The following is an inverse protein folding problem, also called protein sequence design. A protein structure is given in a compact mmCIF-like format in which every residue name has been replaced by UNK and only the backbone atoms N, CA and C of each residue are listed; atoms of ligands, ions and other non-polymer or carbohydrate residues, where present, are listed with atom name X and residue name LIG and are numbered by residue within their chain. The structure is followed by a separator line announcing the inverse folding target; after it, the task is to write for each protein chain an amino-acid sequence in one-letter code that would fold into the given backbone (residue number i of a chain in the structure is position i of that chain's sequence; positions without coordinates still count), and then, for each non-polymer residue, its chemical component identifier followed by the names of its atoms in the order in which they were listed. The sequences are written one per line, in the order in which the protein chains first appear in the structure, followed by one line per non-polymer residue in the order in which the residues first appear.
data_IF_550907094106
#
_entry.id   IF_550907094106
#
_cell.length_a   1.000
_cell.length_b   1.000
_cell.length_c   1.000
_cell.angle_alpha   90.00
_cell.angle_beta   90.00
_cell.angle_gamma   90.00
#
_symmetry.space_group_name_H-M   'P 1'
#
loop_
_entity.id
_entity.type
_entity.pdbx_description
1 polymer ?
#
# COMPACT_ATOMS: atom_id res chain seq x y z
N UNK A 1 1.13 -3.44 -24.68
CA UNK A 1 0.73 -2.67 -24.26
C UNK A 1 1.17 -2.23 -23.02
N UNK A 2 1.81 -1.20 -22.55
CA UNK A 2 3.05 -0.68 -21.31
C UNK A 2 2.05 -1.53 -20.17
N UNK A 3 2.45 -1.48 -19.09
CA UNK A 3 2.39 -1.62 -17.86
C UNK A 3 2.01 -0.83 -16.95
N UNK A 4 1.93 0.11 -17.83
CA UNK A 4 2.00 1.97 -17.38
C UNK A 4 0.14 1.79 -17.93
N UNK A 5 0.12 1.42 -19.15
CA UNK A 5 -1.28 1.47 -19.51
C UNK A 5 -2.19 0.63 -18.83
N UNK A 6 -1.75 -0.27 -18.17
CA UNK A 6 -2.25 -1.72 -17.52
C UNK A 6 -2.55 -1.01 -15.76
N UNK A 7 -1.61 -0.47 -15.51
CA UNK A 7 -1.68 0.23 -14.38
C UNK A 7 -2.90 1.58 -14.40
N UNK A 8 -2.42 2.57 -15.33
CA UNK A 8 -3.81 3.38 -15.64
C UNK A 8 -5.09 3.33 -15.72
N UNK A 9 -4.88 1.87 -16.50
CA UNK A 9 -6.53 1.26 -16.96
C UNK A 9 -7.09 0.69 -15.38
N UNK A 10 -6.33 0.10 -14.72
CA UNK A 10 -6.88 -0.57 -13.29
C UNK A 10 -7.23 0.82 -12.10
N UNK A 11 -6.02 1.59 -12.21
CA UNK A 11 -6.36 2.54 -11.30
C UNK A 11 -7.49 3.35 -12.11
N UNK A 12 -7.52 3.63 -13.02
CA UNK A 12 -8.92 4.46 -13.15
C UNK A 12 -9.89 3.71 -13.22
N UNK A 13 -10.26 2.28 -13.20
CA UNK A 13 -11.29 1.63 -12.60
C UNK A 13 -11.72 1.71 -11.19
N UNK A 14 -10.25 1.78 -10.35
CA UNK A 14 -10.68 2.37 -9.04
C UNK A 14 -10.98 3.50 -8.77
N UNK A 15 -10.78 4.74 -9.59
CA UNK A 15 -11.05 5.86 -9.41
C UNK A 15 -12.41 6.16 -9.74
N UNK A 16 -13.28 5.85 -11.18
CA UNK A 16 -14.26 5.69 -11.27
C UNK A 16 -15.66 5.17 -10.42
N UNK A 17 -15.13 4.85 -9.27
CA UNK A 17 -16.78 4.45 -8.14
C UNK A 17 -16.15 5.30 -7.20
N UNK A 18 -15.91 6.60 -6.82
CA UNK A 18 -15.53 7.81 -6.23
C UNK A 18 -15.69 9.10 -6.71
N UNK A 19 -16.26 9.34 -7.59
CA UNK A 19 -16.53 11.05 -7.84
C UNK A 19 -17.48 11.18 -8.38
N UNK A 20 -18.74 11.64 -6.99
CA UNK A 20 -19.36 12.73 -6.95
C UNK A 20 -18.68 13.89 -6.39
N UNK A 21 -18.85 15.19 -7.08
CA UNK A 21 -18.99 16.47 -6.96
C UNK A 21 -18.11 17.39 -5.29
N UNK A 22 -17.04 18.13 -5.95
CA UNK A 22 -17.28 19.12 -5.37
C UNK A 22 -16.38 20.21 -6.34
N UNK A 23 -17.48 21.21 -6.85
CA UNK A 23 -17.45 22.55 -7.47
C UNK A 23 -16.92 23.66 -6.57
N UNK A 24 -15.81 24.43 -6.43
CA UNK A 24 -16.18 25.98 -6.70
C UNK A 24 -14.24 26.41 -7.24
N UNK A 25 -14.12 27.56 -7.79
CA UNK A 25 -13.51 28.13 -7.89
C UNK A 25 -13.62 29.53 -7.24
N UNK A 26 -12.29 30.29 -6.56
CA UNK A 26 -13.02 31.54 -6.35
C UNK A 26 -12.72 32.26 -7.45
N UNK A 27 -13.40 33.52 -7.54
CA UNK A 27 -13.06 34.61 -8.36
C UNK A 27 -11.77 35.00 -8.05
N UNK A 28 -10.95 35.58 -9.05
CA UNK A 28 -9.77 36.20 -9.10
C UNK A 28 -10.45 38.36 -9.43
N UNK A 29 -10.08 38.72 -8.05
CA UNK A 29 -10.10 40.07 -8.21
C UNK A 29 -9.26 40.86 -8.49
N UNK A 30 -9.46 42.09 -9.37
CA UNK A 30 -7.79 43.03 -9.97
C UNK A 30 -8.16 44.06 -9.05
N UNK A 31 -7.13 44.95 -8.10
CA UNK A 31 -6.53 45.65 -8.15
C UNK A 31 -5.22 45.93 -8.15
N UNK A 32 -4.47 46.76 -9.07
CA UNK A 32 -4.80 48.58 -9.24
C UNK A 32 -3.48 49.20 -8.20
N UNK A 33 -2.64 49.37 -9.42
CA UNK A 33 -1.49 50.30 -8.96
C UNK A 33 -1.44 51.30 -7.77
N UNK A 34 0.09 51.38 -7.03
CA UNK A 34 0.19 52.71 -6.35
C UNK A 34 1.38 51.96 -6.22
N UNK A 35 2.77 53.10 -6.30
CA UNK A 35 4.39 53.29 -6.03
C UNK A 35 4.83 52.80 -4.96
N UNK A 36 6.14 52.82 -5.11
CA UNK A 36 7.54 52.23 -4.16
C UNK A 36 7.67 53.13 -2.90
N UNK A 37 7.90 52.69 -2.01
CA UNK A 37 9.17 52.69 -1.12
C UNK A 37 9.69 52.12 -0.26
N UNK A 38 11.61 51.87 -0.11
CA UNK A 38 12.34 51.32 0.58
C UNK A 38 12.35 49.97 1.33
N UNK A 39 13.73 49.69 0.81
CA UNK A 39 14.61 48.53 1.45
C UNK A 39 14.25 47.93 2.94
N UNK A 40 14.37 46.72 2.74
CA UNK A 40 14.22 45.48 3.99
C UNK A 40 14.47 43.95 4.01
N UNK A 41 13.63 44.17 2.39
CA UNK A 41 12.75 42.58 2.54
C UNK A 41 12.72 41.47 1.86
N UNK A 42 14.18 41.00 1.41
CA UNK A 42 14.48 39.96 0.39
C UNK A 42 14.92 38.87 0.97
N UNK A 43 14.61 38.69 2.95
CA UNK A 43 15.62 37.72 3.68
C UNK A 43 14.12 37.32 4.57
N UNK A 44 13.24 38.06 4.88
CA UNK A 44 11.97 38.27 5.82
C UNK A 44 11.13 36.87 5.42
N UNK A 45 11.00 36.75 3.97
CA UNK A 45 10.08 36.25 3.45
C UNK A 45 10.51 34.44 3.10
N UNK A 46 12.06 34.51 3.25
CA UNK A 46 13.01 33.37 3.19
C UNK A 46 12.90 32.25 4.32
N UNK A 47 13.16 33.32 5.63
CA UNK A 47 13.55 33.00 7.03
C UNK A 47 11.74 32.17 7.25
N UNK A 48 10.92 33.03 7.17
CA UNK A 48 9.55 32.53 7.19
C UNK A 48 9.16 31.27 7.07
N UNK A 49 9.83 31.00 5.69
CA UNK A 49 9.46 29.78 4.73
C UNK A 49 10.43 28.41 5.36
N UNK A 50 11.56 28.98 5.69
CA UNK A 50 12.06 28.18 6.12
C UNK A 50 12.17 27.69 7.83
N UNK A 51 11.55 28.45 8.48
CA UNK A 51 10.93 28.40 9.58
C UNK A 51 9.89 27.42 9.45
N UNK A 52 8.64 27.25 8.31
CA UNK A 52 7.92 26.52 8.56
C UNK A 52 8.07 25.16 7.82
N UNK A 53 8.77 25.34 7.11
CA UNK A 53 9.87 24.08 6.64
C UNK A 53 10.14 23.26 8.00
N UNK A 54 10.84 23.75 8.72
CA UNK A 54 11.58 23.23 10.02
C UNK A 54 10.42 22.78 10.97
N UNK A 55 9.39 23.52 11.28
CA UNK A 55 8.04 22.48 12.15
C UNK A 55 7.54 22.05 11.47
N UNK A 56 7.23 21.86 9.97
CA UNK A 56 6.72 20.66 9.65
C UNK A 56 7.82 19.49 9.42
N UNK A 57 8.87 19.60 9.38
CA UNK A 57 10.11 18.33 9.59
C UNK A 57 9.82 17.75 10.55
N UNK A 58 9.98 18.28 12.05
CA UNK A 58 10.13 18.79 13.42
C UNK A 58 8.65 17.67 13.42
N UNK A 59 7.72 18.23 12.48
CA UNK A 59 6.30 17.64 13.05
C UNK A 59 6.47 15.87 12.45
N UNK A 60 6.94 15.71 11.32
CA UNK A 60 6.89 14.17 10.62
C UNK A 60 7.97 13.75 11.75
N UNK A 61 8.87 14.18 12.51
CA UNK A 61 9.74 13.28 12.84
C UNK A 61 8.86 12.41 14.15
N UNK A 62 7.87 14.01 14.63
CA UNK A 62 7.34 13.57 15.98
C UNK A 62 6.17 12.37 15.81
N UNK A 63 5.69 13.14 14.79
CA UNK A 63 4.26 11.40 14.19
C UNK A 63 5.27 10.48 14.10
N UNK A 64 6.32 10.32 13.47
CA UNK A 64 6.86 8.82 12.82
C UNK A 64 7.45 8.54 14.05
N UNK A 65 7.92 8.74 15.12
CA UNK A 65 8.24 8.45 16.47
C UNK A 65 6.74 7.84 17.20
N UNK A 66 5.64 8.95 17.19
CA UNK A 66 4.64 8.21 17.65
C UNK A 66 4.31 7.06 17.66
N UNK A 67 3.89 6.92 16.14
CA UNK A 67 3.53 5.89 15.56
C UNK A 67 4.52 4.37 15.87
N UNK A 68 6.15 4.47 15.66
CA UNK A 68 6.51 3.45 16.03
C UNK A 68 6.56 3.13 17.59
N UNK A 69 6.23 4.25 18.40
CA UNK A 69 6.05 3.81 19.66
C UNK A 69 4.34 2.61 20.11
N UNK A 70 3.56 3.03 18.67
CA UNK A 70 2.45 2.31 19.02
C UNK A 70 2.26 1.37 18.62
N UNK A 71 3.42 1.25 17.53
CA UNK A 71 3.07 0.17 16.88
C UNK A 71 3.06 -0.86 17.92
N UNK A 72 4.83 -0.65 18.57
CA UNK A 72 5.06 -1.81 19.82
C UNK A 72 4.49 -1.99 20.51
N UNK A 73 4.00 -0.97 20.80
CA UNK A 73 2.09 -0.95 21.63
C UNK A 73 1.36 -2.11 21.24
N UNK A 74 0.82 -1.70 20.36
CA UNK A 74 -0.41 -2.99 19.37
C UNK A 74 0.50 -4.34 19.30
N UNK A 75 2.27 -4.54 19.16
CA UNK A 75 2.76 -6.03 19.47
C UNK A 75 2.74 -6.37 20.74
N UNK A 76 3.04 -5.68 21.41
CA UNK A 76 3.56 -6.04 22.98
C UNK A 76 2.69 -6.30 24.08
N UNK A 77 1.11 -5.26 23.45
CA UNK A 77 -0.05 -5.81 24.10
C UNK A 77 -1.31 -5.54 23.55
N UNK A 78 -1.55 -6.39 22.80
CA UNK A 78 -2.82 -6.59 21.96
C UNK A 78 -3.96 -6.88 22.70
N UNK A 79 -4.05 -7.88 24.24
CA UNK A 79 -5.31 -7.44 24.58
C UNK A 79 -5.82 -5.94 25.13
N UNK A 80 -4.84 -5.01 26.00
CA UNK A 80 -4.84 -3.77 25.81
C UNK A 80 -5.38 -2.91 24.79
N UNK A 81 -4.57 -3.17 23.59
CA UNK A 81 -5.27 -2.72 22.39
C UNK A 81 -6.77 -2.69 21.74
N UNK A 82 -7.25 -4.30 22.20
CA UNK A 82 -8.92 -4.42 21.79
C UNK A 82 -9.61 -3.82 22.75
N UNK A 83 -9.59 -4.10 23.55
CA UNK A 83 -10.39 -3.32 24.89
C UNK A 83 -10.51 -1.74 25.50
N UNK A 84 -9.16 -0.98 24.63
CA UNK A 84 -9.67 0.38 25.16
C UNK A 84 -9.88 1.11 23.50
N UNK A 85 -11.11 1.85 23.49
CA UNK A 85 -11.39 2.75 22.73
C UNK A 85 -10.53 3.66 22.16
N UNK A 86 -9.61 4.13 22.90
CA UNK A 86 -8.56 5.22 22.19
C UNK A 86 -7.82 4.46 20.68
N UNK A 87 -8.03 3.05 20.75
CA UNK A 87 -7.29 2.82 19.36
C UNK A 87 -8.23 2.85 18.31
N UNK A 88 -9.38 2.61 18.85
CA UNK A 88 -11.16 2.33 17.98
C UNK A 88 -10.93 4.25 17.19
N UNK A 89 -10.52 4.99 18.18
CA UNK A 89 -11.03 6.46 17.89
C UNK A 89 -9.68 6.97 16.28
N UNK A 90 -8.24 6.00 16.72
CA UNK A 90 -7.15 6.46 16.35
C UNK A 90 -7.41 5.80 15.17
N UNK A 91 -7.74 4.51 14.72
CA UNK A 91 -8.29 3.67 13.63
C UNK A 91 -8.75 4.59 12.53
N UNK A 92 -9.85 5.12 13.26
CA UNK A 92 -11.13 6.53 12.84
C UNK A 92 -10.12 7.51 12.00
N UNK A 93 -9.28 7.86 12.92
CA UNK A 93 -8.27 8.97 12.47
C UNK A 93 -7.37 8.61 11.13
N UNK A 94 -6.51 7.70 11.54
CA UNK A 94 -5.86 7.04 10.38
C UNK A 94 -6.88 6.88 9.01
N UNK A 95 -7.77 5.99 9.31
CA UNK A 95 -8.66 5.71 8.44
C UNK A 95 -8.73 7.26 7.45
N UNK A 96 -8.83 8.51 7.77
CA UNK A 96 -9.44 9.59 7.05
C UNK A 96 -8.33 10.44 6.44
N UNK A 97 -6.87 10.45 7.41
CA UNK A 97 -6.51 11.13 6.97
C UNK A 97 -4.91 10.56 6.26
N UNK A 98 -4.73 9.31 6.43
CA UNK A 98 -3.87 8.28 5.15
C UNK A 98 -4.31 8.49 4.02
N UNK A 99 -5.38 7.92 3.09
CA UNK A 99 -5.97 9.03 1.94
C UNK A 99 -5.51 10.03 1.70
N UNK A 100 -5.89 11.18 2.49
CA UNK A 100 -5.26 12.66 2.11
C UNK A 100 -3.66 12.79 1.83
N UNK A 101 -2.92 12.01 2.70
CA UNK A 101 -1.75 11.91 2.27
C UNK A 101 -0.95 11.47 1.04
N UNK A 102 -0.19 12.27 0.01
CA UNK A 102 -0.43 11.78 -1.29
C UNK A 102 1.73 11.66 -1.28
N UNK A 103 1.55 10.45 -1.43
CA UNK A 103 3.03 10.25 -1.92
C UNK A 103 3.43 10.66 -2.91
N UNK A 104 2.61 10.58 -4.14
CA UNK A 104 3.70 11.54 -5.90
C UNK A 104 3.52 12.61 -5.41
N UNK A 105 3.22 13.46 -4.60
CA UNK A 105 3.24 14.59 -4.14
C UNK A 105 4.56 15.51 -3.90
N UNK A 106 5.06 14.80 -2.75
CA UNK A 106 6.07 14.24 -1.63
C UNK A 106 6.71 13.15 -1.22
N UNK A 107 7.71 13.08 -2.02
CA UNK A 107 8.49 11.81 -1.51
C UNK A 107 8.36 11.54 -0.37
N UNK A 108 8.62 12.81 0.36
CA UNK A 108 9.20 12.88 2.19
C UNK A 108 8.37 12.69 3.00
N UNK A 109 6.87 12.23 2.63
CA UNK A 109 5.87 11.38 3.48
C UNK A 109 5.98 10.18 3.46
N UNK A 110 6.60 9.79 2.66
CA UNK A 110 6.18 8.20 2.32
C UNK A 110 7.05 7.34 3.56
N UNK A 111 8.05 7.74 4.77
CA UNK A 111 8.40 7.33 5.82
C UNK A 111 6.77 7.64 6.62
N UNK A 112 6.17 9.17 6.96
CA UNK A 112 5.22 8.97 7.55
C UNK A 112 3.73 7.90 7.36
N UNK A 113 3.42 8.04 5.73
CA UNK A 113 2.61 6.89 5.29
C UNK A 113 2.82 5.72 5.97
N UNK A 114 4.16 4.99 5.15
CA UNK A 114 4.50 3.67 5.89
C UNK A 114 4.18 3.66 7.19
N UNK A 115 5.02 4.37 8.37
CA UNK A 115 4.34 3.84 9.31
C UNK A 115 2.48 3.97 9.40
N UNK A 116 2.06 5.42 9.29
CA UNK A 116 0.75 5.01 9.58
C UNK A 116 -0.37 4.01 8.62
N UNK A 117 -0.11 3.83 7.94
CA UNK A 117 -0.47 2.40 7.09
C UNK A 117 0.15 1.24 8.05
N UNK A 118 1.40 0.69 8.58
CA UNK A 118 1.55 -0.44 10.21
C UNK A 118 0.75 -0.38 10.54
N UNK A 119 0.25 0.93 11.46
CA UNK A 119 -0.03 1.41 12.52
C UNK A 119 -1.56 1.10 12.56
N UNK A 120 -2.06 1.18 11.46
CA UNK A 120 -3.36 1.10 11.48
C UNK A 120 -4.04 -0.22 10.98
N UNK A 121 -3.02 -0.81 10.22
CA UNK A 121 -3.21 -1.91 10.02
C UNK A 121 -2.93 -3.04 11.32
N UNK A 122 -2.00 -3.02 12.58
CA UNK A 122 -1.78 -4.07 13.58
C UNK A 122 -3.26 -3.66 14.55
N UNK A 123 -3.63 -1.95 14.69
CA UNK A 123 -4.51 -1.71 14.64
C UNK A 123 -5.73 -2.55 14.45
N UNK A 124 -6.10 -2.82 13.78
CA UNK A 124 -7.55 -3.54 12.90
C UNK A 124 -6.91 -4.77 13.02
N UNK A 125 -5.97 -5.58 13.39
CA UNK A 125 -5.81 -6.53 13.29
C UNK A 125 -6.01 -7.13 14.88
N UNK A 126 -5.93 -6.50 15.74
CA UNK A 126 -5.62 -6.72 17.18
C UNK A 126 -7.35 -5.84 17.91
N UNK A 127 -7.43 -4.91 17.15
CA UNK A 127 -9.29 -4.57 17.82
C UNK A 127 -10.01 -5.12 16.98
N UNK A 128 -10.26 -6.50 17.56
CA UNK A 128 -11.31 -7.24 16.64
C UNK A 128 -12.86 -7.23 17.22
N UNK A 129 -12.69 -6.48 18.49
CA UNK A 129 -13.84 -6.15 18.95
C UNK A 129 -14.69 -4.97 18.54
N UNK A 130 -13.95 -3.89 17.60
CA UNK A 130 -14.53 -2.83 16.84
C UNK A 130 -14.64 -2.99 15.54
N UNK A 131 -14.08 -4.08 14.84
CA UNK A 131 -13.57 -3.84 13.35
C UNK A 131 -14.73 -3.22 12.93
N UNK A 132 -14.11 -2.08 11.48
CA UNK A 132 -15.39 -1.46 10.56
C UNK A 132 -15.87 -2.76 10.15
N UNK A 133 -16.93 -2.06 9.26
CA UNK A 133 -17.62 -2.84 7.97
C UNK A 133 -16.78 -2.39 6.58
N UNK A 134 -17.38 -3.34 5.28
CA UNK A 134 -16.19 -2.92 4.47
C UNK A 134 -17.22 -1.50 3.63
N UNK A 135 -18.38 -1.73 3.82
CA UNK A 135 -19.53 -0.35 3.72
C UNK A 135 -19.12 1.57 4.62
N UNK A 136 -18.09 1.24 5.20
CA UNK A 136 -17.32 2.02 5.88
C UNK A 136 -16.14 2.97 4.59
N UNK A 137 -16.69 4.06 4.41
CA UNK A 137 -16.00 4.54 2.81
C UNK A 137 -14.64 4.68 3.66
N UNK A 138 -14.60 5.69 4.76
CA UNK A 138 -12.80 5.78 5.33
C UNK A 138 -11.97 3.86 5.68
N UNK A 139 -12.36 2.99 5.78
CA UNK A 139 -11.67 1.81 5.86
C UNK A 139 -11.32 1.25 4.39
N UNK A 140 -12.45 1.74 3.66
CA UNK A 140 -12.22 0.84 1.76
C UNK A 140 -10.94 2.11 1.33
N UNK A 141 -10.93 3.52 1.76
CA UNK A 141 -9.95 4.48 1.50
C UNK A 141 -8.52 4.08 2.05
N UNK A 142 -8.92 4.02 3.08
CA UNK A 142 -7.38 3.26 4.02
C UNK A 142 -6.80 1.93 3.69
N UNK A 143 -7.42 1.08 3.36
CA UNK A 143 -6.98 -0.30 2.29
C UNK A 143 -6.30 0.19 1.53
N UNK A 144 -6.78 0.98 0.26
CA UNK A 144 -6.72 1.08 -1.10
C UNK A 144 -5.21 2.21 -0.70
N UNK A 145 -4.95 2.75 0.26
CA UNK A 145 -3.34 3.57 1.10
C UNK A 145 -2.49 2.41 0.94
N UNK A 146 -2.84 1.93 1.53
CA UNK A 146 -2.24 0.84 2.13
C UNK A 146 -1.78 -0.12 0.93
N UNK A 147 -2.24 -0.49 0.28
CA UNK A 147 -1.82 -2.07 -0.81
C UNK A 147 -1.03 -0.34 -1.74
N UNK A 148 -1.43 0.75 -1.74
CA UNK A 148 -0.79 1.57 -3.23
C UNK A 148 0.75 2.11 -2.26
N UNK A 149 0.94 2.24 -1.48
CA UNK A 149 2.12 1.97 -0.46
C UNK A 149 3.24 0.55 -0.91
N UNK A 150 2.56 -0.44 -0.89
CA UNK A 150 3.21 -1.99 -0.66
C UNK A 150 3.42 -1.91 -2.25
N UNK A 151 1.85 -1.58 -3.14
CA UNK A 151 2.12 -2.08 -4.45
C UNK A 151 3.65 -0.79 -5.33
N UNK A 152 3.46 0.30 -4.68
CA UNK A 152 4.17 1.47 -5.57
C UNK A 152 5.97 0.92 -5.34
N UNK A 153 6.04 0.24 -4.53
CA UNK A 153 7.52 0.07 -4.14
C UNK A 153 8.59 -0.47 -4.71
N UNK A 154 7.79 -1.54 -6.01
CA UNK A 154 8.76 -2.22 -6.81
C UNK A 154 7.85 -1.72 -8.22
N UNK A 155 8.95 -1.67 -9.41
CA UNK A 155 8.60 -2.18 -10.32
C UNK A 155 9.85 -2.85 -11.45
N UNK A 156 9.41 -3.15 -12.19
CA UNK A 156 10.36 -3.47 -13.32
C UNK A 156 10.60 -2.89 -14.61
N UNK A 157 9.53 -2.04 -14.70
CA UNK A 157 10.12 -0.88 -16.01
C UNK A 157 11.08 0.09 -16.00
N UNK A 158 11.58 0.41 -14.26
CA UNK A 158 12.72 1.31 -14.38
C UNK A 158 14.24 0.62 -14.19
N UNK A 159 14.01 -0.55 -14.50
CA UNK A 159 15.16 -1.43 -14.86
C UNK A 159 15.88 -1.20 -15.96
N UNK A 160 17.44 -1.37 -16.02
CA UNK A 160 17.61 -1.17 -17.11
C UNK A 160 17.68 -2.72 -18.20
N UNK A 161 16.72 -2.48 -19.07
CA UNK A 161 16.31 -3.60 -19.48
C UNK A 161 15.20 -4.21 -19.05
N UNK A 162 14.41 -3.83 -18.43
CA UNK A 162 13.12 -4.13 -18.34
C UNK A 162 12.91 -5.91 -17.73
N UNK A 163 14.08 -6.33 -17.24
CA UNK A 163 14.08 -8.18 -16.70
C UNK A 163 14.23 -8.13 -15.07
N UNK A 164 14.28 -6.63 -14.50
CA UNK A 164 15.00 -6.54 -12.67
C UNK A 164 13.92 -6.13 -12.21
N UNK A 165 13.70 -6.54 -11.06
CA UNK A 165 12.61 -5.67 -9.92
C UNK A 165 13.60 -5.08 -9.26
N UNK A 166 13.49 -4.25 -9.23
CA UNK A 166 14.18 -2.84 -8.20
C UNK A 166 12.96 -2.19 -7.73
N UNK A 167 13.36 -1.69 -6.80
CA UNK A 167 12.74 -0.34 -5.97
C UNK A 167 12.58 0.75 -7.03
N UNK A 168 11.38 1.58 -7.02
CA UNK A 168 10.93 2.47 -7.42
C UNK A 168 11.91 3.32 -7.34
N UNK A 169 11.86 4.65 -8.21
CA UNK A 169 12.79 5.90 -7.69
C UNK A 169 12.16 6.69 -6.35
N UNK A 170 10.76 6.63 -6.34
CA UNK A 170 10.33 7.58 -4.92
C UNK A 170 10.62 6.82 -3.65
N UNK A 171 10.91 5.22 -3.91
CA UNK A 171 11.33 4.51 -2.30
C UNK A 171 12.73 4.54 -1.95
N UNK A 172 13.35 4.91 -3.39
CA UNK A 172 15.21 4.59 -3.26
C UNK A 172 15.94 4.97 -1.86
N UNK A 173 15.55 6.08 -1.48
CA UNK A 173 16.05 7.44 -1.17
C UNK A 173 15.73 6.56 0.71
N UNK A 174 14.76 6.25 0.73
CA UNK A 174 14.34 6.28 1.79
C UNK A 174 13.80 4.96 2.83
N UNK A 175 14.65 3.93 1.43
CA UNK A 175 14.18 2.12 1.48
C UNK A 175 14.77 1.82 2.67
N UNK A 176 15.76 2.46 3.50
CA UNK A 176 16.31 1.58 4.34
C UNK A 176 15.40 1.57 5.66
N UNK A 177 14.70 3.26 6.19
CA UNK A 177 13.80 2.85 7.13
C UNK A 177 12.56 2.88 6.55
N UNK A 178 12.09 1.97 5.39
CA UNK A 178 10.64 1.61 4.80
C UNK A 178 11.02 -0.11 5.23
N UNK A 179 12.04 -0.52 4.31
CA UNK A 179 12.44 -1.87 4.46
C UNK A 179 11.56 -2.88 5.30
N UNK A 180 11.42 -2.66 6.36
CA UNK A 180 11.07 -3.57 7.54
C UNK A 180 9.27 -2.94 7.43
N UNK A 181 8.72 -2.18 7.79
CA UNK A 181 7.53 -1.56 7.66
C UNK A 181 6.66 -2.36 6.28
N UNK A 182 7.17 -1.79 5.21
CA UNK A 182 6.96 -3.14 3.86
C UNK A 182 6.56 -4.26 4.44
N UNK A 183 7.67 -5.15 4.67
CA UNK A 183 7.57 -6.43 4.48
C UNK A 183 6.63 -6.91 6.11
N UNK A 184 6.47 -6.14 7.48
CA UNK A 184 5.67 -6.27 8.32
C UNK A 184 3.85 -5.89 7.98
N UNK A 185 3.71 -4.49 6.98
CA UNK A 185 2.59 -4.83 6.32
C UNK A 185 2.40 -5.86 5.30
N UNK A 186 3.08 -6.53 4.75
CA UNK A 186 2.99 -7.83 3.88
C UNK A 186 2.35 -9.04 4.86
N UNK A 187 2.87 -9.04 6.10
CA UNK A 187 2.82 -9.92 6.88
C UNK A 187 1.41 -9.97 7.31
N UNK A 188 0.97 -8.86 7.81
CA UNK A 188 -0.26 -8.27 8.67
C UNK A 188 -0.96 -7.94 7.74
N UNK A 189 -1.38 -7.94 6.17
CA UNK A 189 -2.31 -8.28 5.51
C UNK A 189 -2.69 -9.57 4.95
N UNK A 190 -1.62 -10.61 5.06
CA UNK A 190 -1.64 -12.35 5.03
C UNK A 190 -2.42 -12.75 6.51
N UNK A 191 -1.92 -12.22 7.20
CA UNK A 191 -2.89 -12.20 8.52
C UNK A 191 -4.19 -11.68 8.94
N UNK A 192 -4.70 -10.62 8.16
CA UNK A 192 -5.83 -10.07 7.76
C UNK A 192 -6.72 -10.98 7.07
N UNK A 193 -6.32 -11.96 6.09
CA UNK A 193 -7.09 -12.13 5.06
C UNK A 193 -8.34 -13.34 5.65
N UNK A 194 -7.30 -14.18 6.58
CA UNK A 194 -8.13 -15.01 7.61
C UNK A 194 -9.25 -14.57 8.25
N UNK A 195 -9.29 -13.47 8.68
CA UNK A 195 -10.07 -12.28 9.98
C UNK A 195 -11.06 -11.57 9.10
N UNK A 196 -10.79 -11.21 7.93
CA UNK A 196 -11.54 -10.19 7.69
C UNK A 196 -11.57 -10.42 6.32
N UNK A 197 -12.72 -11.32 6.02
CA UNK A 197 -13.25 -11.27 4.59
C UNK A 197 -13.28 -10.68 3.04
N UNK A 198 -14.00 -8.90 4.04
CA UNK A 198 -13.96 -8.04 2.39
C UNK A 198 -12.53 -7.69 1.84
N UNK A 199 -11.01 -7.85 3.23
CA UNK A 199 -10.40 -7.42 2.23
C UNK A 199 -9.70 -8.13 1.36
N UNK A 200 -9.65 -9.58 1.59
CA UNK A 200 -9.64 -10.44 0.73
C UNK A 200 -10.23 -10.26 -1.09
N UNK A 201 -11.53 -9.93 -0.83
CA UNK A 201 -12.23 -9.37 -2.05
C UNK A 201 -11.62 -8.13 -2.84
N UNK A 202 -11.46 -7.25 -1.49
CA UNK A 202 -10.75 -6.34 -2.28
C UNK A 202 -9.33 -6.16 -2.96
N UNK A 203 -8.40 -7.35 -2.27
CA UNK A 203 -7.07 -7.15 -2.69
C UNK A 203 -7.19 -8.13 -4.43
N UNK A 204 -7.98 -8.93 -4.81
CA UNK A 204 -8.36 -9.16 -5.71
C UNK A 204 -8.66 -8.42 -6.43
N UNK A 205 -10.01 -7.77 -6.08
CA UNK A 205 -10.17 -7.06 -7.11
C UNK A 205 -9.38 -5.70 -7.69
N UNK A 206 -8.45 -5.37 -6.87
CA UNK A 206 -7.60 -4.26 -7.34
C UNK A 206 -6.75 -4.63 -8.37
N UNK A 207 -6.35 -5.76 -8.58
CA UNK A 207 -5.59 -6.72 -9.68
C UNK A 207 -4.24 -6.94 -8.87
N UNK A 208 -3.81 -6.37 -7.57
CA UNK A 208 -2.65 -6.58 -7.20
C UNK A 208 -2.02 -7.53 -7.57
N UNK A 209 -2.45 -8.88 -6.74
CA UNK A 209 -1.86 -10.30 -7.13
C UNK A 209 -1.61 -10.71 -8.81
N UNK A 210 -2.59 -10.70 -9.25
CA UNK A 210 -2.12 -10.10 -11.10
C UNK A 210 -1.08 -9.65 -11.49
N UNK A 211 -1.21 -8.41 -10.73
CA UNK A 211 0.47 -7.58 -11.31
C UNK A 211 1.63 -8.07 -10.76
N UNK A 212 1.30 -8.94 -9.47
CA UNK A 212 2.54 -9.54 -8.73
C UNK A 212 2.94 -10.89 -10.19
N UNK A 213 1.94 -11.62 -10.43
CA UNK A 213 2.38 -12.74 -11.16
C UNK A 213 2.99 -11.97 -12.37
N UNK A 214 2.34 -10.84 -12.92
CA UNK A 214 3.41 -10.17 -14.58
C UNK A 214 4.52 -9.89 -14.11
N UNK A 215 4.72 -9.42 -12.83
CA UNK A 215 6.60 -9.05 -12.39
C UNK A 215 7.06 -10.21 -12.02
N UNK A 216 6.38 -11.15 -11.23
CA UNK A 216 7.29 -12.49 -11.72
C UNK A 216 7.48 -13.02 -13.14
N UNK A 217 6.61 -12.82 -13.71
CA UNK A 217 6.78 -13.50 -15.01
C UNK A 217 7.46 -12.86 -15.79
N UNK A 218 7.83 -11.67 -15.83
CA UNK A 218 8.86 -10.66 -16.35
C UNK A 218 10.18 -10.62 -15.71
N UNK A 219 10.85 -10.66 -14.78
CA UNK A 219 11.38 -10.59 -14.08
C UNK A 219 12.26 -11.79 -14.34
N UNK A 220 13.57 -11.40 -14.35
CA UNK A 220 14.51 -12.79 -14.70
C UNK A 220 14.95 -13.58 -13.48
N UNK A 221 15.05 -14.81 -13.64
CA UNK A 221 15.45 -15.28 -12.43
C UNK A 221 16.43 -15.20 -11.55
N UNK A 222 16.79 -15.03 -10.70
CA UNK A 222 17.80 -14.52 -9.71
C UNK A 222 17.65 -12.59 -9.57
N UNK A 223 16.94 -11.97 -10.46
CA UNK A 223 16.84 -10.65 -10.42
C UNK A 223 15.14 -9.99 -9.58
N UNK A 224 15.00 -10.67 -8.44
CA UNK A 224 14.18 -10.23 -8.05
C UNK A 224 15.00 -9.19 -6.93
N UNK A 225 13.97 -8.90 -6.16
CA UNK A 225 14.84 -7.92 -4.80
C UNK A 225 14.82 -8.76 -3.84
N UNK A 226 15.59 -9.16 -2.98
CA UNK A 226 15.46 -9.30 -1.53
C UNK A 226 14.23 -9.79 -0.96
N UNK A 227 13.80 -10.92 -0.40
CA UNK A 227 12.31 -10.88 0.36
C UNK A 227 11.22 -10.90 -0.24
N UNK A 228 11.34 -9.79 -1.28
CA UNK A 228 10.05 -9.84 -2.08
C UNK A 228 9.37 -10.82 -2.75
N UNK A 229 9.79 -11.68 -3.07
CA UNK A 229 9.91 -12.85 -3.79
C UNK A 229 8.70 -13.72 -3.14
N UNK A 230 9.39 -13.73 -1.45
CA UNK A 230 8.54 -14.94 -0.68
C UNK A 230 7.13 -14.14 -0.22
N UNK A 231 7.61 -12.96 -0.14
CA UNK A 231 6.14 -11.85 0.41
C UNK A 231 5.32 -12.03 -0.40
N UNK A 232 5.38 -12.11 -2.08
CA UNK A 232 4.78 -11.90 -3.06
C UNK A 232 3.59 -13.69 -3.19
N UNK A 233 5.08 -14.80 -2.87
CA UNK A 233 4.30 -15.91 -2.78
C UNK A 233 3.53 -16.36 -1.33
N UNK A 234 3.46 -15.71 -0.77
CA UNK A 234 2.99 -15.79 0.73
C UNK A 234 1.34 -15.20 0.24
N UNK A 235 1.82 -14.04 -0.10
CA UNK A 235 -0.14 -13.16 -0.26
C UNK A 235 -0.78 -13.90 -1.13
N UNK A 236 -0.41 -14.57 -2.37
CA UNK A 236 -0.83 -15.11 -3.63
C UNK A 236 -1.21 -16.22 -2.74
N UNK A 237 -0.83 -17.45 -2.03
CA UNK A 237 -1.11 -18.78 -1.96
C UNK A 237 -2.12 -18.28 -0.75
N UNK A 238 -1.93 -17.35 0.46
CA UNK A 238 -2.81 -17.02 1.31
C UNK A 238 -4.53 -16.56 0.76
N UNK A 239 -4.42 -15.78 -0.52
CA UNK A 239 -5.44 -15.83 -1.30
C UNK A 239 -6.02 -17.04 -1.75
N UNK A 240 -5.17 -17.47 -2.54
CA UNK A 240 -5.71 -18.94 -3.29
C UNK A 240 -6.20 -19.79 -2.23
N UNK A 241 -5.68 -19.77 -0.84
CA UNK A 241 -6.45 -20.67 0.08
C UNK A 241 -7.79 -20.05 0.55
N UNK A 242 -8.05 -18.76 0.34
CA UNK A 242 -9.32 -18.01 0.69
C UNK A 242 -10.66 -18.42 0.43
N UNK A 243 -11.65 -18.80 1.31
CA UNK A 243 -12.54 -19.83 0.47
C UNK A 243 -13.57 -18.57 -0.19
N UNK A 244 -13.90 -17.91 -0.22
CA UNK A 244 -14.38 -16.48 -1.13
C UNK A 244 -14.03 -16.68 -2.45
N UNK A 245 -12.32 -15.97 -2.63
CA UNK A 245 -11.73 -15.46 -3.81
C UNK A 245 -11.11 -16.72 -4.85
N UNK A 246 -10.37 -17.74 -3.70
CA UNK A 246 -9.21 -18.28 -3.96
C UNK A 246 -9.71 -19.03 -5.39
N UNK A 247 -10.99 -19.44 -5.66
CA UNK A 247 -11.59 -19.85 -6.77
C UNK A 247 -11.71 -19.12 -7.99
N UNK A 248 -11.87 -17.85 -8.09
CA UNK A 248 -12.41 -17.34 -8.85
C UNK A 248 -10.23 -16.68 -9.26
N UNK A 249 -9.58 -16.21 -8.73
CA UNK A 249 -8.57 -15.88 -8.51
C UNK A 249 -7.37 -16.59 -9.38
N UNK A 250 -7.59 -18.21 -9.01
CA UNK A 250 -6.74 -19.24 -9.45
C UNK A 250 -7.09 -19.20 -11.10
N UNK A 251 -8.65 -19.11 -11.33
CA UNK A 251 -9.02 -19.23 -12.92
C UNK A 251 -8.32 -17.74 -13.62
N UNK A 252 -8.30 -16.56 -12.92
CA UNK A 252 -7.28 -15.74 -13.87
C UNK A 252 -5.86 -15.80 -13.89
N UNK A 253 -5.20 -16.38 -12.32
CA UNK A 253 -4.23 -16.79 -12.43
C UNK A 253 -3.47 -17.60 -13.53
N UNK A 254 -4.38 -18.73 -14.05
CA UNK A 254 -3.82 -19.72 -14.84
C UNK A 254 -3.69 -19.33 -16.08
N UNK A 255 -4.12 -17.95 -16.59
CA UNK A 255 -3.84 -16.96 -17.80
C UNK A 255 -2.81 -16.71 -18.16
N UNK A 256 -1.82 -16.88 -16.56
CA UNK A 256 -0.16 -16.15 -16.80
C UNK A 256 0.79 -17.09 -16.42
N UNK A 257 0.78 -18.56 -17.18
CA UNK A 257 1.31 -19.73 -17.27
C UNK A 257 1.94 -19.47 -15.94
N UNK A 258 1.40 -19.67 -14.78
CA UNK A 258 1.44 -20.27 -13.09
C UNK A 258 2.96 -20.90 -13.15
N UNK A 259 2.77 -21.97 -14.07
CA UNK A 259 3.49 -23.32 -13.59
C UNK A 259 4.77 -22.69 -14.23
N UNK A 260 5.01 -22.35 -15.27
CA UNK A 260 6.31 -21.58 -15.24
C UNK A 260 6.97 -20.71 -14.75
N UNK A 261 6.46 -19.46 -14.44
CA UNK A 261 6.19 -18.39 -13.32
C UNK A 261 7.22 -19.51 -11.73
N UNK A 262 6.32 -20.59 -11.25
CA UNK A 262 6.94 -20.95 -10.49
C UNK A 262 8.04 -22.05 -10.38
N UNK A 263 8.06 -22.75 -11.70
CA UNK A 263 9.57 -23.12 -12.08
C UNK A 263 10.82 -21.89 -12.19
N UNK A 264 10.34 -21.34 -12.45
CA UNK A 264 11.35 -19.83 -13.19
C UNK A 264 12.23 -19.47 -11.53
N UNK A 265 11.01 -19.10 -10.59
CA UNK A 265 11.27 -18.47 -9.34
C UNK A 265 11.44 -19.42 -7.88
N UNK A 266 11.73 -20.49 -8.22
CA UNK A 266 11.33 -21.77 -7.26
C UNK A 266 10.20 -21.29 -6.15
N UNK A 267 9.08 -21.34 -6.53
CA UNK A 267 7.82 -20.24 -5.61
C UNK A 267 7.38 -22.17 -5.20
N UNK A 268 8.05 -22.61 -4.15
CA UNK A 268 7.53 -23.86 -3.60
C UNK A 268 6.05 -24.01 -2.93
N UNK A 269 5.73 -22.84 -2.15
CA UNK A 269 4.47 -23.23 -1.21
C UNK A 269 3.53 -23.08 -2.61
N UNK A 270 3.10 -21.84 -3.48
CA UNK A 270 2.48 -21.90 -5.05
C UNK A 270 2.37 -23.24 -5.53
N UNK A 271 3.53 -23.64 -6.00
CA UNK A 271 3.41 -24.69 -6.74
C UNK A 271 3.20 -26.22 -5.80
N UNK A 272 3.42 -26.14 -5.01
CA UNK A 272 2.20 -27.45 -4.10
C UNK A 272 1.18 -27.10 -4.11
N UNK A 273 0.49 -25.70 -3.79
CA UNK A 273 -1.08 -25.34 -3.94
C UNK A 273 -1.29 -25.55 -5.37
N UNK A 274 -1.11 -25.49 -6.44
CA UNK A 274 -0.98 -25.59 -7.91
C UNK A 274 -1.52 -26.74 -8.06
N UNK A 275 -0.41 -28.10 -7.75
CA UNK A 275 -0.37 -29.31 -7.94
C UNK A 275 -1.32 -30.31 -6.63
N UNK A 276 -1.61 -29.76 -5.75
CA UNK A 276 -2.69 -29.94 -4.73
C UNK A 276 -4.06 -29.66 -5.31
N UNK A 277 -4.34 -28.70 -6.50
CA UNK A 277 -5.95 -28.77 -7.09
C UNK A 277 -5.89 -29.49 -8.37
N UNK A 278 -5.07 -29.50 -8.82
CA UNK A 278 -4.91 -30.32 -10.29
C UNK A 278 -5.11 -31.89 -9.96
N UNK A 279 -4.62 -32.70 -8.35
CA UNK A 279 -4.88 -33.89 -8.36
C UNK A 279 -6.53 -34.20 -7.65
N UNK A 280 -6.33 -33.13 -6.78
CA UNK A 280 -8.10 -33.72 -6.74
C UNK A 280 -9.28 -32.99 -8.04
N UNK A 281 -9.01 -32.49 -8.89
CA UNK A 281 -10.18 -32.94 -10.29
C UNK A 281 -9.84 -34.35 -10.72
N UNK A 282 -9.05 -35.28 -10.87
CA UNK A 282 -8.68 -36.62 -11.27
C UNK A 282 -9.06 -37.60 -10.16
N UNK A 283 -9.22 -37.68 -9.15
CA UNK A 283 -10.19 -37.92 -7.56
C UNK A 283 -11.37 -38.45 -8.21
N UNK A 284 -11.60 -37.16 -8.66
CA UNK A 284 -13.78 -37.16 -8.54
C UNK A 284 -14.24 -37.71 -10.18
N UNK A 285 -13.02 -37.94 -11.12
CA UNK A 285 -13.41 -38.42 -12.06
C UNK A 285 -13.68 -40.60 -11.80
#
# INVERSE_FOLDING_TARGET
MSLLAAKKRIFINMLHFGSWNLTSKPKENRVGDSEEHSSSSSDEPQLLLDHAKYEILNSKFALSTICNILMNLCVLEPDFVDSNLMFFSMLKFLMNTLPSLDAKEDSSNLILIGNLSILGLLILQNHRSHRPKESETGAYKFIQSVITFHWDAFNVEESIGGEELVLSSSYAETWSDLSESWFLGMQILNYLLKDIEWIAEFLVESGWPQDMLLILQKTKRGKMFEGTKSAFEELIVSLLQHHTVGKGMLTQLKKHDIIGICQKHSLGALAKFVASVASKKTSLK
#
